data_IF_873976888868
#
_entry.id   IF_873976888868
#
_cell.length_a   1.000
_cell.length_b   1.000
_cell.length_c   1.000
_cell.angle_alpha   90.00
_cell.angle_beta   90.00
_cell.angle_gamma   90.00
#
_symmetry.space_group_name_H-M   'P 1'
#
loop_
_entity.id
_entity.type
_entity.pdbx_description
1 polymer ?
#
# COMPACT_ATOMS: atom_id res chain seq x y z
N UNK A 1 -9.28 15.56 32.68
CA UNK A 1 -9.63 15.98 31.62
C UNK A 1 -8.31 16.33 30.63
N UNK A 2 -8.53 15.25 30.36
CA UNK A 2 -6.97 15.11 29.51
C UNK A 2 -7.09 16.14 27.96
N UNK A 3 -6.24 17.17 28.36
CA UNK A 3 -6.68 18.04 26.88
C UNK A 3 -5.83 17.01 25.72
N UNK A 4 -6.61 16.55 24.34
CA UNK A 4 -6.24 16.08 23.30
C UNK A 4 -5.47 16.55 22.66
N UNK A 5 -4.22 16.68 22.84
CA UNK A 5 -3.37 17.76 21.66
C UNK A 5 -3.30 17.31 20.39
N UNK A 6 -4.47 18.30 19.71
CA UNK A 6 -4.55 18.49 18.40
C UNK A 6 -3.40 18.21 17.75
N UNK A 7 -2.86 17.33 17.32
CA UNK A 7 -1.93 16.72 16.42
C UNK A 7 -2.09 17.70 14.73
N UNK A 8 -1.22 18.65 14.83
CA UNK A 8 -1.49 19.49 13.03
C UNK A 8 -1.33 17.87 12.50
N UNK A 9 -1.60 17.86 11.35
CA UNK A 9 -1.75 17.09 9.63
C UNK A 9 -3.17 16.20 9.84
N UNK A 10 -4.31 15.89 10.52
CA UNK A 10 -4.65 14.58 10.55
C UNK A 10 -5.94 14.70 9.45
N UNK A 11 -5.21 14.40 8.15
CA UNK A 11 -6.03 14.11 7.10
C UNK A 11 -5.49 12.61 6.22
N UNK A 12 -6.43 12.85 5.57
CA UNK A 12 -6.39 11.32 4.61
C UNK A 12 -5.55 11.84 3.71
N UNK A 13 -5.29 13.07 3.24
CA UNK A 13 -4.32 13.40 2.43
C UNK A 13 -2.97 13.53 2.64
N UNK A 14 -2.81 13.98 3.61
CA UNK A 14 -1.27 13.83 4.50
C UNK A 14 -0.49 12.39 4.97
N UNK A 15 -1.95 11.31 5.08
CA UNK A 15 -1.43 10.42 5.70
C UNK A 15 -0.79 9.28 4.61
N UNK A 16 -1.83 9.58 3.36
CA UNK A 16 -1.37 9.17 1.74
C UNK A 16 -0.11 9.06 1.20
N UNK A 17 0.15 11.03 1.29
CA UNK A 17 1.46 11.44 0.82
C UNK A 17 2.83 10.41 1.86
N UNK A 18 2.45 11.00 2.75
CA UNK A 18 3.10 10.41 3.83
C UNK A 18 3.53 8.82 4.47
N UNK A 19 2.15 7.98 4.14
CA UNK A 19 2.47 6.65 3.95
C UNK A 19 2.70 6.17 2.29
N UNK A 20 2.48 6.81 1.27
CA UNK A 20 3.51 6.57 -0.16
C UNK A 20 5.17 6.92 -0.07
N UNK A 21 5.28 8.01 0.46
CA UNK A 21 7.06 8.30 0.80
C UNK A 21 7.84 7.06 1.75
N UNK A 22 6.73 6.50 2.53
CA UNK A 22 7.37 6.05 3.87
C UNK A 22 7.33 3.83 2.99
N UNK A 23 6.41 3.95 2.52
CA UNK A 23 6.31 2.73 1.65
C UNK A 23 7.81 2.73 0.43
N UNK A 24 8.27 3.95 -0.11
CA UNK A 24 9.58 4.16 -0.88
C UNK A 24 10.72 3.73 -0.05
N UNK A 25 10.91 4.20 1.19
CA UNK A 25 12.34 4.37 2.12
C UNK A 25 12.31 2.70 2.66
N UNK A 26 11.00 2.24 3.08
CA UNK A 26 11.28 0.88 4.01
C UNK A 26 11.69 0.10 3.02
N UNK A 27 12.32 0.24 1.62
CA UNK A 27 12.97 -0.57 0.64
C UNK A 27 11.98 -1.33 -0.81
N UNK A 28 11.11 -0.28 -0.51
CA UNK A 28 9.26 -0.63 -1.60
C UNK A 28 9.70 -2.15 -2.34
N UNK A 29 9.45 -3.00 -0.66
CA UNK A 29 8.80 -4.17 -0.44
C UNK A 29 7.28 -4.61 -1.49
N UNK A 30 6.65 -5.70 -1.66
CA UNK A 30 6.16 -6.14 -2.25
C UNK A 30 4.59 -5.57 -1.48
N UNK A 31 3.73 -4.55 -1.28
CA UNK A 31 2.75 -4.23 -0.56
C UNK A 31 1.45 -5.66 -0.59
N UNK A 32 2.04 -6.22 0.56
CA UNK A 32 0.71 -7.34 0.62
C UNK A 32 -0.25 -7.08 0.93
N UNK A 33 -0.94 -5.93 1.71
CA UNK A 33 -2.03 -5.15 2.22
C UNK A 33 -1.53 -3.85 2.29
N UNK A 34 -2.18 -3.22 2.12
CA UNK A 34 -2.50 -1.55 2.45
C UNK A 34 -3.83 -1.41 3.31
N UNK A 35 -3.95 -0.14 3.76
CA UNK A 35 -5.26 0.36 4.43
C UNK A 35 -4.73 1.71 4.56
N UNK A 36 -5.99 2.79 4.55
CA UNK A 36 -6.13 4.09 4.88
C UNK A 36 -7.27 4.30 5.82
N UNK A 37 -7.38 4.80 6.87
CA UNK A 37 -8.81 4.97 7.45
C UNK A 37 -8.52 6.24 7.97
N UNK A 38 -9.43 7.50 7.28
CA UNK A 38 -8.95 8.48 7.49
C UNK A 38 -7.45 8.84 7.30
N UNK A 39 -6.83 9.09 8.51
CA UNK A 39 -5.60 9.46 8.96
C UNK A 39 -4.46 8.43 9.33
N UNK A 40 -5.01 7.51 9.34
CA UNK A 40 -4.35 6.19 9.82
C UNK A 40 -3.94 5.23 8.44
N UNK A 41 -2.63 4.79 8.33
CA UNK A 41 -1.86 4.18 7.23
C UNK A 41 -1.23 3.23 7.57
N UNK A 42 -1.52 2.15 7.22
CA UNK A 42 -1.19 0.59 7.98
C UNK A 42 -0.73 -0.31 6.43
N UNK A 43 0.11 -0.77 5.78
CA UNK A 43 0.72 -1.46 4.90
C UNK A 43 1.59 -2.79 5.63
N UNK A 44 1.27 -3.99 5.25
CA UNK A 44 2.22 -4.91 5.50
C UNK A 44 2.93 -5.42 4.11
N UNK A 45 4.57 -5.40 4.13
CA UNK A 45 5.30 -5.69 3.36
C UNK A 45 5.91 -6.79 3.26
N UNK A 46 5.98 -7.72 2.44
CA UNK A 46 6.98 -8.89 1.72
C UNK A 46 8.25 -8.36 2.02
N UNK A 47 9.07 -8.87 2.77
CA UNK A 47 10.52 -8.35 2.79
C UNK A 47 10.96 -9.35 1.16
N UNK A 48 12.05 -8.78 0.52
CA UNK A 48 12.65 -9.42 -0.58
C UNK A 48 13.32 -10.53 -0.26
N UNK A 49 13.74 -11.35 -0.76
CA UNK A 49 14.17 -12.30 -0.24
C UNK A 49 16.31 -12.04 -0.76
N UNK A 50 16.77 -10.91 -1.54
CA UNK A 50 17.97 -10.89 -1.59
C UNK A 50 17.94 -9.65 -0.56
N UNK A 51 17.04 -9.11 0.59
CA UNK A 51 17.57 -8.52 1.52
C UNK A 51 17.50 -9.35 3.14
N UNK A 52 17.39 -10.32 2.90
CA UNK A 52 17.55 -11.88 3.87
C UNK A 52 19.20 -12.25 3.32
N UNK A 53 20.11 -11.62 4.76
CA UNK A 53 21.54 -12.50 4.46
C UNK A 53 21.88 -13.74 4.43
N UNK A 54 20.48 -14.54 5.08
CA UNK A 54 20.24 -16.55 5.08
C UNK A 54 19.29 -16.23 5.43
N UNK A 55 18.56 -17.37 4.81
CA UNK A 55 17.08 -17.75 4.57
C UNK A 55 16.70 -18.23 6.11
N UNK A 56 15.46 -17.17 6.90
CA UNK A 56 15.35 -17.66 7.97
C UNK A 56 15.13 -19.02 8.04
N UNK A 57 15.54 -19.64 9.53
CA UNK A 57 15.32 -20.92 9.56
C UNK A 57 15.05 -21.07 11.36
N UNK A 58 14.01 -20.56 11.27
CA UNK A 58 13.22 -20.57 12.66
C UNK A 58 12.71 -22.32 13.29
N UNK A 59 12.35 -22.24 14.21
CA UNK A 59 11.95 -21.35 15.01
C UNK A 59 12.14 -19.96 15.86
N UNK A 60 11.94 -19.06 16.41
CA UNK A 60 13.10 -18.17 16.86
C UNK A 60 12.30 -17.93 18.22
N UNK A 61 12.98 -17.48 19.53
CA UNK A 61 12.50 -17.19 20.88
C UNK A 61 12.34 -15.70 20.96
N UNK A 62 11.64 -14.79 21.84
CA UNK A 62 12.35 -13.48 22.07
C UNK A 62 13.66 -13.89 22.72
N UNK A 63 14.00 -14.72 23.32
CA UNK A 63 15.58 -14.34 23.78
C UNK A 63 16.41 -14.38 22.80
N UNK A 64 16.38 -15.04 21.76
CA UNK A 64 16.74 -15.22 20.78
C UNK A 64 15.96 -14.95 19.50
N UNK A 65 16.44 -13.39 18.79
CA UNK A 65 15.61 -12.51 18.00
C UNK A 65 16.42 -12.99 16.63
N UNK A 66 15.93 -13.04 15.41
CA UNK A 66 16.78 -13.57 14.52
C UNK A 66 17.71 -11.75 14.08
N UNK A 67 19.21 -12.40 13.90
CA UNK A 67 20.12 -11.75 13.68
C UNK A 67 19.97 -10.66 12.63
N UNK A 68 19.64 -11.48 11.16
CA UNK A 68 18.83 -10.89 9.96
C UNK A 68 17.91 -9.35 9.90
N UNK A 69 17.16 -10.01 10.82
CA UNK A 69 15.82 -8.76 10.96
C UNK A 69 16.25 -7.61 11.83
N UNK A 70 16.64 -8.23 13.32
CA UNK A 70 17.82 -7.08 13.66
C UNK A 70 18.77 -6.56 13.68
N UNK A 71 19.76 -7.01 12.24
CA UNK A 71 20.78 -5.64 11.93
C UNK A 71 19.91 -4.89 10.27
N UNK A 72 18.99 -5.56 9.71
CA UNK A 72 18.43 -4.98 9.03
C UNK A 72 17.63 -4.27 9.68
N UNK A 73 16.76 -4.10 11.15
CA UNK A 73 16.47 -2.39 11.33
C UNK A 73 17.51 -1.87 12.28
N UNK A 74 18.86 -1.83 12.66
CA UNK A 74 19.44 -1.80 13.57
C UNK A 74 20.14 -0.47 12.31
N UNK A 75 20.64 -1.10 10.90
CA UNK A 75 21.02 -0.15 9.80
C UNK A 75 20.07 1.05 9.51
N UNK A 76 18.63 0.63 9.54
CA UNK A 76 17.86 1.78 9.43
C UNK A 76 17.26 2.53 10.46
N UNK A 77 18.04 2.40 11.57
CA UNK A 77 17.83 3.25 12.78
C UNK A 77 18.44 4.68 12.58
N UNK A 78 18.02 5.74 12.85
CA UNK A 78 18.41 6.90 12.66
C UNK A 78 18.59 7.63 11.23
N UNK A 79 18.28 6.76 10.12
CA UNK A 79 17.60 6.91 8.71
C UNK A 79 16.45 8.27 8.82
N UNK A 80 16.01 9.03 8.86
CA UNK A 80 15.13 9.50 8.20
C UNK A 80 14.25 9.03 7.25
N UNK A 81 12.86 8.47 7.77
CA UNK A 81 12.10 8.26 6.54
C UNK A 81 10.64 8.98 6.43
N UNK A 82 10.17 9.66 5.45
CA UNK A 82 9.44 10.82 5.16
C UNK A 82 9.56 11.52 6.54
N UNK A 83 10.71 12.66 6.42
CA UNK A 83 10.70 13.04 7.05
C UNK A 83 10.73 13.24 8.45
N UNK A 84 10.13 11.85 8.94
CA UNK A 84 10.29 11.50 10.31
C UNK A 84 11.23 10.15 10.88
N UNK A 85 11.16 9.83 12.02
CA UNK A 85 12.39 9.24 12.73
C UNK A 85 11.64 7.50 12.91
N UNK A 86 12.17 6.53 12.26
CA UNK A 86 10.81 5.52 12.40
C UNK A 86 11.85 4.95 13.58
N UNK A 87 10.52 4.24 14.36
CA UNK A 87 10.76 3.34 15.38
C UNK A 87 10.47 1.38 14.86
N UNK A 88 11.26 1.16 15.32
CA UNK A 88 10.89 -0.31 14.72
C UNK A 88 11.22 -1.47 15.86
N UNK A 89 10.34 -2.55 16.12
CA UNK A 89 10.01 -3.44 16.84
C UNK A 89 9.77 -4.79 16.29
N UNK A 90 10.68 -6.00 16.61
CA UNK A 90 10.88 -7.13 16.20
C UNK A 90 10.36 -8.24 17.36
N UNK A 91 9.03 -8.54 16.32
CA UNK A 91 8.15 -9.81 17.01
C UNK A 91 8.96 -11.09 16.68
N UNK A 92 9.46 -11.87 17.42
CA UNK A 92 10.03 -12.69 16.93
C UNK A 92 8.75 -14.38 17.60
N UNK A 93 7.90 -13.57 18.15
CA UNK A 93 6.68 -15.03 18.46
C UNK A 93 6.61 -15.53 17.52
N UNK A 94 6.49 -16.68 17.08
CA UNK A 94 5.82 -17.21 15.65
C UNK A 94 6.88 -18.33 14.86
N UNK A 95 6.86 -18.61 13.90
CA UNK A 95 7.52 -18.98 12.88
C UNK A 95 8.77 -18.44 12.27
N UNK A 96 8.25 -17.32 11.57
CA UNK A 96 9.07 -16.38 11.22
C UNK A 96 8.85 -14.99 12.26
N UNK A 97 9.63 -14.50 11.84
CA UNK A 97 9.56 -13.07 12.48
C UNK A 97 9.35 -12.14 11.33
N UNK A 98 8.94 -11.03 12.68
CA UNK A 98 8.22 -9.78 12.01
C UNK A 98 8.72 -8.52 12.41
N UNK A 99 9.12 -7.78 11.47
CA UNK A 99 9.02 -5.95 11.55
C UNK A 99 8.68 -4.93 12.06
N UNK A 100 7.68 -4.94 12.89
CA UNK A 100 7.29 -3.86 12.83
C UNK A 100 7.88 -2.30 12.91
N UNK A 101 7.30 -1.51 12.07
CA UNK A 101 7.43 -0.38 11.30
C UNK A 101 6.57 1.13 12.14
N UNK A 102 7.09 1.82 12.98
CA UNK A 102 6.05 3.30 13.35
C UNK A 102 6.84 4.49 12.77
N UNK A 103 6.18 5.26 12.20
CA UNK A 103 7.02 6.61 12.21
C UNK A 103 5.94 7.65 12.91
N UNK A 104 7.41 8.35 13.88
CA UNK A 104 7.01 8.77 15.30
C UNK A 104 6.46 10.10 14.57
N UNK A 105 5.34 10.51 15.37
CA UNK A 105 4.61 11.70 15.47
C UNK A 105 3.64 11.75 13.83
N UNK A 106 3.32 10.61 13.31
CA UNK A 106 2.41 10.38 12.60
C UNK A 106 1.23 9.48 13.16
N UNK A 107 0.46 8.79 12.31
CA UNK A 107 -0.83 7.88 11.90
C UNK A 107 0.00 6.69 10.84
N UNK A 108 1.04 6.83 10.73
CA UNK A 108 1.99 5.62 9.45
C UNK A 108 2.45 4.63 10.23
N UNK A 109 2.04 3.44 10.11
CA UNK A 109 2.66 2.27 10.69
C UNK A 109 2.68 1.33 9.03
N UNK A 110 4.01 0.21 9.28
CA UNK A 110 4.12 -0.76 8.48
C UNK A 110 4.15 -2.23 9.38
N UNK A 111 4.53 -3.17 8.33
CA UNK A 111 4.27 -4.89 8.99
C UNK A 111 5.29 -5.67 8.16
N UNK A 112 6.39 -5.59 8.46
CA UNK A 112 7.18 -6.28 7.83
C UNK A 112 7.44 -7.78 7.82
N UNK A 113 7.00 -9.16 7.10
CA UNK A 113 6.90 -10.55 7.04
C UNK A 113 7.78 -10.74 6.10
N UNK A 114 8.39 -12.05 6.21
CA UNK A 114 9.11 -12.98 5.75
C UNK A 114 8.47 -13.55 4.68
N UNK A 115 9.30 -13.53 3.42
CA UNK A 115 8.79 -14.17 2.38
C UNK A 115 8.26 -15.78 2.57
N UNK A 116 8.42 -16.58 3.48
CA UNK A 116 7.73 -17.79 3.76
C UNK A 116 6.44 -17.79 4.67
N UNK A 117 6.17 -16.21 5.18
CA UNK A 117 4.90 -16.24 5.41
C UNK A 117 3.58 -15.81 4.45
N UNK A 118 3.81 -15.60 3.47
CA UNK A 118 3.40 -14.96 2.08
C UNK A 118 2.84 -16.11 1.40
N UNK A 119 1.89 -16.72 1.28
CA UNK A 119 1.08 -17.64 0.22
C UNK A 119 0.79 -16.68 -1.12
N UNK A 120 0.75 -17.61 -2.09
CA UNK A 120 0.05 -17.32 -3.31
C UNK A 120 -1.18 -17.49 -3.14
N UNK A 121 -1.74 -18.46 -2.22
CA UNK A 121 -3.50 -18.14 -1.98
C UNK A 121 -3.71 -16.71 -1.04
N UNK A 122 -2.61 -16.53 -0.08
CA UNK A 122 -3.27 -15.36 0.62
C UNK A 122 -3.60 -13.90 -0.34
N UNK A 123 -2.81 -14.15 -1.62
CA UNK A 123 -3.10 -12.87 -2.58
C UNK A 123 -3.73 -12.76 -3.64
N UNK A 124 -4.72 -14.21 -3.49
CA UNK A 124 -5.45 -14.47 -4.92
C UNK A 124 -5.01 -14.76 -5.83
N UNK A 125 -3.44 -15.22 -6.17
CA UNK A 125 -2.73 -15.38 -7.23
C UNK A 125 -2.33 -16.84 -7.02
N UNK A 126 -2.15 -17.80 -8.48
CA UNK A 126 -1.65 -18.91 -8.43
C UNK A 126 -0.34 -19.71 -7.90
N UNK A 127 0.41 -18.16 -8.12
CA UNK A 127 1.76 -18.40 -7.64
C UNK A 127 2.32 -17.01 -7.65
N UNK A 128 3.64 -17.09 -6.61
CA UNK A 128 4.38 -15.58 -6.37
C UNK A 128 5.46 -16.06 -7.40
N UNK A 129 6.27 -15.14 -7.42
CA UNK A 129 7.09 -14.45 -8.83
C UNK A 129 7.81 -12.88 -9.23
N UNK A 130 8.16 -12.90 -9.47
CA UNK A 130 9.22 -11.65 -9.57
C UNK A 130 8.23 -10.69 -10.12
N UNK A 131 7.04 -10.58 -10.64
CA UNK A 131 5.61 -9.80 -10.57
C UNK A 131 5.97 -8.63 -9.55
N UNK A 132 6.06 -9.51 -8.33
CA UNK A 132 5.61 -8.55 -7.36
C UNK A 132 6.90 -7.67 -7.09
N UNK A 133 7.59 -7.81 -7.66
CA UNK A 133 8.82 -6.29 -7.36
C UNK A 133 8.35 -5.01 -8.34
N UNK A 134 7.49 -5.05 -9.00
CA UNK A 134 7.25 -4.08 -9.93
C UNK A 134 5.67 -3.40 -8.84
N UNK A 135 5.25 -4.43 -8.39
CA UNK A 135 3.37 -3.46 -7.67
C UNK A 135 3.69 -1.99 -6.66
N UNK A 136 5.05 -2.06 -5.76
CA UNK A 136 5.17 -1.02 -4.98
C UNK A 136 5.05 0.31 -5.80
N UNK A 137 5.99 0.08 -6.91
CA UNK A 137 6.04 1.15 -7.73
C UNK A 137 4.92 1.73 -8.41
N UNK A 138 3.56 0.58 -8.68
CA UNK A 138 2.30 0.98 -9.53
C UNK A 138 1.52 1.57 -8.14
N UNK A 139 1.61 0.93 -6.90
CA UNK A 139 0.70 1.63 -5.70
C UNK A 139 1.16 2.56 -5.50
N UNK A 140 2.35 3.19 -5.26
CA UNK A 140 2.76 4.39 -4.98
C UNK A 140 2.17 5.72 -6.05
N UNK A 141 2.41 4.90 -7.23
CA UNK A 141 2.36 6.20 -8.11
C UNK A 141 0.42 6.52 -8.36
N UNK A 142 -0.28 5.42 -8.38
CA UNK A 142 -1.79 5.74 -7.99
C UNK A 142 -2.05 6.62 -6.57
N UNK A 143 -1.17 5.95 -5.53
CA UNK A 143 -1.66 6.93 -4.11
C UNK A 143 -0.97 8.71 -4.46
N UNK A 144 -0.16 9.01 -5.96
CA UNK A 144 0.06 10.31 -5.43
C UNK A 144 -1.02 11.08 -6.80
N UNK A 145 -2.03 10.06 -7.67
CA UNK A 145 -2.89 10.21 -8.37
C UNK A 145 -3.72 10.68 -7.28
N UNK A 146 -4.43 10.04 -6.50
CA UNK A 146 -5.60 9.52 -6.05
C UNK A 146 -5.54 11.11 -4.25
N UNK A 147 -4.02 11.31 -3.66
CA UNK A 147 -3.97 12.54 -3.61
C UNK A 147 -3.95 14.19 -3.92
N UNK A 148 -3.61 13.81 -5.03
CA UNK A 148 -3.59 15.11 -6.04
C UNK A 148 -4.94 15.07 -6.20
N UNK A 149 -5.88 14.19 -6.64
CA UNK A 149 -7.14 14.57 -6.80
C UNK A 149 -8.33 15.00 -5.73
N UNK A 150 -7.74 14.18 -4.34
CA UNK A 150 -8.68 15.10 -3.15
C UNK A 150 -7.99 16.22 -2.75
N UNK A 151 -6.72 16.59 -2.87
CA UNK A 151 -6.17 18.19 -3.12
C UNK A 151 -6.84 18.79 -3.64
N UNK A 152 -7.51 18.48 -5.39
CA UNK A 152 -7.91 19.35 -6.12
C UNK A 152 -9.26 19.82 -5.60
N UNK A 153 -9.94 18.99 -5.22
CA UNK A 153 -11.41 18.96 -4.49
C UNK A 153 -11.59 19.53 -3.67
N UNK A 154 -10.84 19.29 -2.72
CA UNK A 154 -10.81 20.54 -1.52
C UNK A 154 -10.47 22.20 -2.22
N UNK A 155 -9.92 22.40 -2.90
CA UNK A 155 -9.17 23.60 -3.59
C UNK A 155 -10.77 23.92 -4.38
N UNK A 156 -11.18 22.99 -5.55
CA UNK A 156 -12.23 23.43 -6.01
C UNK A 156 -13.50 23.71 -5.64
N UNK A 157 -14.01 22.70 -4.90
CA UNK A 157 -15.13 22.68 -4.02
C UNK A 157 -15.16 23.43 -2.54
N UNK A 158 -14.38 23.53 -2.15
CA UNK A 158 -13.70 24.49 -0.89
C UNK A 158 -14.52 24.01 0.38
N UNK A 159 -14.63 24.04 1.60
CA UNK A 159 -15.12 23.12 2.47
C UNK A 159 -14.09 22.24 3.14
N UNK A 160 -14.25 21.26 4.17
CA UNK A 160 -13.62 20.54 4.83
C UNK A 160 -12.60 19.92 3.99
N UNK A 161 -11.54 19.35 4.21
CA UNK A 161 -10.82 18.54 3.84
C UNK A 161 -11.94 17.06 3.54
N UNK A 162 -11.54 16.44 2.15
CA UNK A 162 -12.31 15.58 2.24
C UNK A 162 -11.77 14.27 2.87
N UNK A 163 -12.20 13.27 3.35
CA UNK A 163 -11.44 11.71 3.97
C UNK A 163 -12.20 11.06 3.61
N UNK A 164 -11.68 9.45 3.52
CA UNK A 164 -11.55 8.36 2.86
C UNK A 164 -10.98 7.63 3.40
N UNK A 165 -11.70 6.41 3.26
CA UNK A 165 -10.58 4.91 3.87
C UNK A 165 -10.65 4.27 1.76
N UNK A 166 -9.41 3.82 1.84
CA UNK A 166 -8.47 3.20 0.61
C UNK A 166 -8.37 1.37 1.49
N UNK A 167 -8.06 0.50 0.44
CA UNK A 167 -8.01 -1.03 0.91
C UNK A 167 -7.31 -1.22 -0.43
N UNK A 168 -5.80 -1.80 -0.27
CA UNK A 168 -4.89 -2.20 -1.28
C UNK A 168 -5.80 -3.81 -1.48
N UNK A 169 -6.02 -4.27 -2.31
CA UNK A 169 -6.67 -5.84 -3.02
C UNK A 169 -6.24 -6.07 -3.72
N UNK A 170 -6.30 -7.25 -3.64
CA UNK A 170 -5.66 -8.10 -5.31
C UNK A 170 -6.34 -9.16 -5.77
N UNK A 171 -7.00 -9.04 -6.67
CA UNK A 171 -8.33 -9.86 -7.94
C UNK A 171 -7.61 -10.94 -8.47
N UNK A 172 -8.00 -11.89 -9.07
CA UNK A 172 -7.33 -12.48 -10.16
C UNK A 172 -7.64 -12.08 -11.30
N UNK A 173 -6.55 -12.09 -12.41
CA UNK A 173 -7.11 -11.12 -13.51
C UNK A 173 -7.37 -12.35 -14.96
N UNK A 174 -8.56 -12.47 -15.09
CA UNK A 174 -9.50 -13.24 -16.13
C UNK A 174 -8.90 -13.08 -17.42
N UNK A 175 -8.19 -11.78 -17.54
CA UNK A 175 -7.58 -11.96 -18.88
C UNK A 175 -6.14 -12.34 -19.05
N UNK A 176 -5.94 -12.94 -18.06
CA UNK A 176 -4.21 -13.25 -17.83
C UNK A 176 -3.40 -14.12 -18.59
N UNK A 177 -4.39 -15.38 -19.15
CA UNK A 177 -3.41 -16.34 -20.07
C UNK A 177 -3.61 -15.32 -21.56
N UNK A 178 -4.52 -14.84 -21.94
CA UNK A 178 -4.59 -13.68 -23.31
C UNK A 178 -3.80 -12.74 -23.21
N UNK A 179 -2.87 -12.07 -22.05
CA UNK A 179 -1.86 -11.32 -22.01
C UNK A 179 -0.52 -12.02 -21.83
N UNK A 180 -0.75 -13.45 -21.53
CA UNK A 180 0.52 -14.33 -21.39
C UNK A 180 0.90 -14.49 -22.48
N UNK A 181 0.11 -15.03 -23.52
CA UNK A 181 -0.04 -15.48 -24.92
C UNK A 181 0.62 -14.51 -25.78
N UNK A 182 1.03 -13.48 -25.32
CA UNK A 182 1.24 -12.07 -26.76
C UNK A 182 2.40 -11.42 -25.75
N UNK A 183 3.20 -12.22 -24.77
CA UNK A 183 4.01 -11.52 -24.76
C UNK A 183 5.53 -12.37 -24.42
N UNK A 184 6.54 -12.29 -24.70
CA UNK A 184 7.94 -12.96 -24.94
C UNK A 184 7.68 -13.41 -23.95
N UNK A 185 8.31 -14.93 -23.97
CA UNK A 185 8.41 -15.90 -23.00
C UNK A 185 9.64 -15.25 -22.08
N UNK A 186 10.47 -14.54 -21.86
CA UNK A 186 11.06 -13.74 -20.55
C UNK A 186 10.51 -12.91 -19.83
N UNK A 187 9.60 -11.97 -20.61
CA UNK A 187 8.61 -11.51 -19.52
C UNK A 187 7.67 -11.80 -19.12
N UNK A 188 7.69 -13.01 -19.08
CA UNK A 188 5.82 -13.94 -18.56
C UNK A 188 6.18 -14.08 -16.82
N UNK A 189 7.19 -13.97 -16.19
CA UNK A 189 7.42 -13.96 -14.91
C UNK A 189 7.44 -12.64 -14.29
N UNK A 190 7.17 -11.35 -15.25
CA UNK A 190 6.98 -10.27 -14.66
C UNK A 190 5.51 -9.64 -14.98
N UNK A 191 4.69 -10.87 -15.64
CA UNK A 191 3.08 -10.18 -15.55
C UNK A 191 2.87 -10.74 -14.38
N UNK A 192 1.92 -10.06 -13.81
CA UNK A 192 0.93 -10.45 -12.81
C UNK A 192 0.04 -11.05 -13.02
N UNK A 193 -0.34 -12.06 -12.52
CA UNK A 193 -1.80 -12.87 -12.83
C UNK A 193 -2.80 -12.52 -11.48
N UNK A 194 -2.11 -11.80 -11.00
CA UNK A 194 -3.55 -10.56 -10.08
C UNK A 194 -3.61 -8.98 -10.61
N UNK A 195 -4.55 -8.26 -10.46
CA UNK A 195 -4.70 -7.27 -10.21
C UNK A 195 -4.77 -6.58 -9.15
N UNK A 196 -3.78 -5.64 -8.81
CA UNK A 196 -4.12 -4.35 -7.61
C UNK A 196 -5.28 -3.73 -7.96
N UNK A 197 -6.27 -3.54 -6.76
CA UNK A 197 -7.34 -2.97 -7.02
C UNK A 197 -7.26 -2.12 -5.51
N UNK A 198 -7.82 -0.67 -5.92
CA UNK A 198 -7.51 0.21 -4.92
C UNK A 198 -9.06 0.62 -4.64
N UNK A 199 -9.90 -0.06 -3.45
CA UNK A 199 -10.63 0.09 -3.35
C UNK A 199 -11.28 1.35 -2.51
N UNK A 200 -11.67 2.25 -2.76
CA UNK A 200 -12.21 4.04 -2.10
C UNK A 200 -13.47 3.89 -1.66
N UNK A 201 -13.25 3.82 -0.10
CA UNK A 201 -14.68 4.93 0.40
C UNK A 201 -14.95 6.21 0.93
N UNK A 202 -15.63 7.17 0.72
CA UNK A 202 -16.02 8.15 1.29
C UNK A 202 -16.55 7.97 2.90
N UNK A 203 -15.34 8.46 3.50
CA UNK A 203 -15.73 8.58 4.85
C UNK A 203 -16.21 10.10 5.17
N UNK A 204 -16.26 10.98 4.50
CA UNK A 204 -16.69 12.74 4.78
C UNK A 204 -16.24 13.35 3.78
N UNK A 205 -16.96 13.83 2.55
CA UNK A 205 -16.99 14.75 2.03
C UNK A 205 -18.02 15.17 1.34
N UNK A 206 -18.08 16.70 0.87
CA UNK A 206 -19.30 16.93 0.24
C UNK A 206 -19.72 16.71 -0.99
N UNK A 207 -21.33 16.50 -1.27
CA UNK A 207 -21.74 16.55 -2.71
C UNK A 207 -20.91 16.88 -3.87
N UNK A 208 -20.30 18.17 -3.41
CA UNK A 208 -19.81 19.36 -4.16
C UNK A 208 -18.34 18.66 -4.75
N UNK A 209 -17.40 18.16 -3.71
CA UNK A 209 -16.33 17.36 -3.73
C UNK A 209 -16.40 16.08 -4.24
N UNK A 210 -17.57 15.53 -4.15
CA UNK A 210 -17.56 14.22 -4.76
C UNK A 210 -17.85 14.30 -6.28
N UNK A 211 -18.53 15.47 -6.71
CA UNK A 211 -18.51 16.16 -7.79
C UNK A 211 -17.32 16.47 -8.90
N UNK A 212 -16.70 17.51 -8.09
CA UNK A 212 -15.03 17.61 -7.99
C UNK A 212 -14.05 16.28 -8.80
N UNK A 213 -14.53 15.21 -7.72
CA UNK A 213 -13.52 13.98 -7.54
C UNK A 213 -13.77 13.13 -9.10
N UNK A 214 -15.25 13.49 -9.01
CA UNK A 214 -15.72 12.43 -10.54
C UNK A 214 -14.99 13.23 -11.83
N UNK A 215 -14.67 14.39 -11.85
CA UNK A 215 -14.60 15.44 -12.74
C UNK A 215 -13.00 15.16 -13.26
N UNK A 216 -12.36 15.01 -12.05
CA UNK A 216 -11.06 14.31 -12.54
C UNK A 216 -10.53 13.01 -12.99
N UNK A 217 -12.02 12.05 -12.56
CA UNK A 217 -11.52 10.88 -12.83
C UNK A 217 -11.90 10.41 -14.52
N UNK A 218 -12.35 11.83 -14.93
CA UNK A 218 -13.30 11.72 -16.81
C UNK A 218 -11.74 11.21 -17.51
N UNK A 219 -10.55 12.03 -16.82
CA UNK A 219 -9.20 11.85 -17.52
C UNK A 219 -8.70 10.14 -17.18
N UNK A 220 -9.40 9.53 -16.18
CA UNK A 220 -8.62 8.11 -16.19
C UNK A 220 -9.20 7.24 -16.86
N UNK A 221 -8.99 6.10 -17.37
CA UNK A 221 -9.62 5.10 -18.73
C UNK A 221 -10.73 4.13 -17.83
N UNK A 222 -12.02 4.53 -18.17
CA UNK A 222 -12.63 3.44 -17.32
C UNK A 222 -12.75 2.06 -17.60
N UNK A 223 -13.20 1.12 -16.42
CA UNK A 223 -13.38 -0.43 -16.83
C UNK A 223 -14.65 -0.65 -16.19
N UNK A 224 -15.34 -1.00 -17.06
CA UNK A 224 -16.46 -2.06 -16.84
C UNK A 224 -17.88 -1.79 -17.84
N UNK A 225 -19.15 -1.85 -17.01
CA UNK A 225 -20.08 -1.95 -17.88
C UNK A 225 -20.62 -0.51 -17.19
N UNK A 226 -21.61 0.26 -18.16
CA UNK A 226 -22.33 1.53 -17.30
C UNK A 226 -23.58 1.55 -16.35
N UNK A 227 -23.28 -0.38 -16.23
CA UNK A 227 -24.58 -0.34 -14.93
C UNK A 227 -23.67 -0.23 -13.62
N UNK A 228 -22.13 -0.79 -13.66
CA UNK A 228 -21.88 -0.99 -12.41
C UNK A 228 -22.14 0.28 -10.94
N UNK A 229 -22.61 -0.26 -9.99
CA UNK A 229 -22.90 0.64 -9.14
C UNK A 229 -21.50 0.92 -8.34
N UNK A 230 -20.21 0.94 -8.73
CA UNK A 230 -19.21 1.50 -8.43
C UNK A 230 -18.59 1.86 -10.14
N UNK A 231 -17.67 2.97 -10.07
CA UNK A 231 -16.95 3.20 -11.00
C UNK A 231 -15.58 2.65 -10.92
N UNK A 232 -15.37 1.55 -11.88
CA UNK A 232 -13.61 1.41 -12.32
C UNK A 232 -12.89 2.41 -12.78
N UNK A 233 -11.42 2.51 -12.59
CA UNK A 233 -10.80 3.33 -13.39
C UNK A 233 -9.10 2.46 -13.14
N UNK A 234 -8.89 3.20 -14.70
CA UNK A 234 -7.59 2.30 -14.62
C UNK A 234 -6.82 3.80 -14.20
N UNK A 235 -5.38 3.86 -13.41
CA UNK A 235 -4.39 4.85 -12.95
C UNK A 235 -3.43 4.22 -12.55
N UNK A 236 -1.89 4.23 -13.67
CA UNK A 236 -0.88 3.96 -13.71
C UNK A 236 -0.11 2.63 -13.52
N UNK A 237 -1.52 1.55 -13.96
CA UNK A 237 -1.74 0.25 -13.84
C UNK A 237 -2.40 -0.37 -12.70
N UNK A 238 -3.02 0.55 -12.00
CA UNK A 238 -4.04 -0.52 -10.41
C UNK A 238 -5.20 -0.10 -11.63
N UNK A 239 -6.03 -0.68 -10.87
CA UNK A 239 -7.43 -0.22 -10.48
C UNK A 239 -7.91 0.45 -9.42
N UNK A 240 -8.63 1.82 -9.73
CA UNK A 240 -9.52 2.31 -9.03
C UNK A 240 -10.84 1.75 -8.82
N UNK A 241 -11.57 1.22 -7.60
CA UNK A 241 -12.85 1.51 -7.14
C UNK A 241 -13.49 1.88 -6.43
N UNK A 242 -14.28 3.12 -7.30
CA UNK A 242 -14.43 4.25 -6.01
C UNK A 242 -16.32 3.99 -6.05
N UNK A 243 -17.21 4.37 -4.96
CA UNK A 243 -18.55 4.37 -4.77
C UNK A 243 -18.75 5.51 -5.82
N UNK A 244 -20.19 5.14 -6.40
CA UNK A 244 -21.22 6.31 -6.93
C UNK A 244 -21.54 7.23 -6.41
#
# INVERSE_FOLDING_TARGET
MEEAAMIPGRSSIEALITGKVFMAEIGAFFPVSMTLRGDEFAAVFMMRASQLGHRTTGPYTHDRPPADAMNWAQLRTGIGMAGRFPSFRIDASGLWPRIHVELLGTAVRGLIVMPEEVTAESMNAPYLGEWQEQISSTVRIALDWIAGWLTACHHQAGGTEPSVDLDLVYRPDDDYETRLAQVDERLRELIPPVRPVLELRWRSVSPAQRKAFAKNLKGARRIGTRSDRRLSCRIGGIELEVPG
#
